data_IF_572290353777
#
_entry.id   IF_572290353777
#
_cell.length_a   1.000
_cell.length_b   1.000
_cell.length_c   1.000
_cell.angle_alpha   90.00
_cell.angle_beta   90.00
_cell.angle_gamma   90.00
#
_symmetry.space_group_name_H-M   'P 1'
#
loop_
_entity.id
_entity.type
_entity.pdbx_description
1 polymer ?
#
# COMPACT_ATOMS: atom_id res chain seq x y z
N UNK A 1 -31.70 38.29 -9.52
CA UNK A 1 -31.05 37.40 -10.84
C UNK A 1 -29.56 38.00 -10.49
N UNK A 2 -29.08 36.88 -10.35
CA UNK A 2 -28.79 35.61 -10.57
C UNK A 2 -27.66 35.17 -9.29
N UNK A 3 -28.15 33.31 -9.10
CA UNK A 3 -27.74 32.71 -8.58
C UNK A 3 -26.44 31.91 -8.92
N UNK A 4 -25.16 31.35 -8.47
CA UNK A 4 -24.55 30.08 -8.31
C UNK A 4 -23.56 29.92 -10.04
N UNK A 5 -22.75 29.44 -9.80
CA UNK A 5 -22.48 28.14 -9.18
C UNK A 5 -21.30 27.83 -9.44
N UNK A 6 -20.61 27.00 -8.21
CA UNK A 6 -19.19 26.93 -8.13
C UNK A 6 -18.94 24.98 -8.31
N UNK A 7 -17.98 24.78 -9.29
CA UNK A 7 -17.66 23.76 -10.08
C UNK A 7 -16.85 23.21 -8.63
N UNK A 8 -17.35 21.77 -8.54
CA UNK A 8 -16.86 20.56 -7.66
C UNK A 8 -16.55 19.76 -8.41
N UNK A 9 -15.26 19.25 -8.32
CA UNK A 9 -14.94 18.11 -9.47
C UNK A 9 -14.71 16.68 -8.53
N UNK A 10 -15.83 15.82 -9.04
CA UNK A 10 -16.34 14.50 -8.37
C UNK A 10 -14.98 14.16 -8.93
N UNK A 11 -14.64 12.98 -8.03
CA UNK A 11 -13.48 11.63 -8.60
C UNK A 11 -14.67 10.35 -9.30
N UNK A 12 -14.27 10.21 -10.47
CA UNK A 12 -14.86 9.30 -11.48
C UNK A 12 -14.29 7.76 -10.71
N UNK A 13 -15.33 7.21 -10.23
CA UNK A 13 -14.97 5.87 -9.66
C UNK A 13 -15.18 5.12 -10.82
N UNK A 14 -14.57 4.06 -11.26
CA UNK A 14 -14.48 3.08 -12.17
C UNK A 14 -15.08 1.64 -11.81
N UNK A 15 -16.00 1.34 -12.29
CA UNK A 15 -16.70 -0.06 -11.57
C UNK A 15 -16.47 -1.10 -12.11
N UNK A 16 -16.28 -2.27 -11.48
CA UNK A 16 -16.26 -3.56 -11.79
C UNK A 16 -16.00 -4.60 -10.55
N UNK A 17 -16.62 -5.38 -10.19
CA UNK A 17 -17.41 -5.95 -11.17
C UNK A 17 -17.83 -7.52 -9.88
N UNK A 18 -19.59 -7.18 -10.15
CA UNK A 18 -19.78 -8.93 -9.19
C UNK A 18 -20.18 -9.02 -7.41
N UNK A 19 -21.30 -8.45 -7.44
CA UNK A 19 -22.42 -8.92 -6.41
C UNK A 19 -22.09 -10.85 -5.97
N UNK A 20 -22.18 -11.17 -5.12
CA UNK A 20 -22.87 -12.58 -4.81
C UNK A 20 -23.22 -11.71 -3.50
N UNK A 21 -24.59 -12.08 -3.68
CA UNK A 21 -25.93 -12.14 -2.49
C UNK A 21 -26.39 -13.21 -2.38
N UNK A 22 -25.79 -14.22 -1.18
CA UNK A 22 -26.13 -15.01 -0.97
C UNK A 22 -27.02 -15.00 1.00
N UNK A 23 -28.27 -14.81 0.50
CA UNK A 23 -29.35 -14.76 1.50
C UNK A 23 -29.07 -16.24 1.37
N UNK A 24 -28.72 -16.57 3.25
CA UNK A 24 -29.22 -17.89 3.75
C UNK A 24 -29.93 -17.69 4.79
N UNK A 25 -30.88 -17.77 5.27
CA UNK A 25 -31.62 -17.90 6.67
C UNK A 25 -32.04 -19.41 6.94
N UNK A 26 -31.05 -20.04 7.74
CA UNK A 26 -31.06 -21.50 8.11
C UNK A 26 -31.06 -21.81 9.51
N UNK A 27 -31.88 -21.53 10.31
CA UNK A 27 -32.08 -22.24 11.85
C UNK A 27 -32.11 -23.91 11.67
N UNK A 28 -31.45 -24.58 12.27
CA UNK A 28 -31.55 -25.64 13.43
C UNK A 28 -30.08 -26.23 13.88
N UNK A 29 -30.70 -26.46 15.50
CA UNK A 29 -29.26 -27.06 15.71
C UNK A 29 -29.28 -28.92 15.82
N UNK A 30 -27.87 -29.51 15.51
CA UNK A 30 -27.57 -30.73 15.60
C UNK A 30 -26.57 -31.16 15.44
N UNK A 31 -25.70 -31.54 16.61
CA UNK A 31 -23.87 -32.05 16.33
C UNK A 31 -23.92 -33.95 15.72
N UNK A 32 -22.76 -32.81 14.69
CA UNK A 32 -21.62 -34.43 14.59
C UNK A 32 -21.24 -33.75 12.94
N UNK A 33 -19.86 -34.13 13.23
CA UNK A 33 -18.33 -33.38 12.43
C UNK A 33 -18.98 -34.25 10.76
N UNK A 34 -18.50 -33.16 9.97
CA UNK A 34 -18.11 -33.93 8.65
C UNK A 34 -16.93 -32.71 8.72
N UNK A 35 -15.70 -33.10 9.19
CA UNK A 35 -14.60 -32.08 8.56
C UNK A 35 -14.17 -32.23 6.97
N UNK A 36 -15.12 -31.31 6.64
CA UNK A 36 -14.85 -30.76 5.01
C UNK A 36 -13.62 -30.31 4.87
N UNK A 37 -12.68 -31.36 4.31
CA UNK A 37 -11.85 -30.56 3.93
C UNK A 37 -12.06 -29.79 2.87
N UNK A 38 -12.09 -27.89 3.08
CA UNK A 38 -12.39 -27.10 2.51
C UNK A 38 -10.74 -26.88 1.91
N UNK A 39 -10.93 -27.18 0.32
CA UNK A 39 -9.92 -26.85 -0.03
C UNK A 39 -9.99 -25.49 -0.39
N UNK A 40 -9.17 -24.94 0.23
CA UNK A 40 -9.00 -23.49 0.48
C UNK A 40 -8.36 -23.11 -1.11
N UNK A 41 -9.35 -22.91 -1.67
CA UNK A 41 -9.11 -22.04 -2.85
C UNK A 41 -8.10 -20.73 -2.49
N UNK A 42 -6.75 -20.82 -3.04
CA UNK A 42 -6.36 -19.70 -2.54
C UNK A 42 -7.19 -18.37 -2.71
N UNK A 43 -7.36 -17.83 -1.96
CA UNK A 43 -8.27 -16.20 -1.73
C UNK A 43 -7.46 -15.70 -2.77
N UNK A 44 -8.28 -14.41 -3.06
CA UNK A 44 -7.45 -13.16 -3.87
C UNK A 44 -6.72 -12.62 -2.57
N UNK A 45 -6.08 -13.40 -1.76
CA UNK A 45 -4.88 -13.03 -0.53
C UNK A 45 -3.71 -13.08 -1.33
N UNK A 46 -2.92 -13.81 -2.64
CA UNK A 46 -2.04 -13.86 -3.35
C UNK A 46 -1.42 -12.98 -3.42
N UNK A 47 -2.21 -11.85 -4.29
CA UNK A 47 -1.60 -10.81 -5.07
C UNK A 47 -1.67 -9.21 -4.21
N UNK A 48 -2.28 -9.72 -2.88
CA UNK A 48 -2.27 -8.43 -1.94
C UNK A 48 -1.38 -8.35 -1.24
N UNK A 49 -0.25 -7.05 -0.90
CA UNK A 49 0.83 -6.55 -0.01
C UNK A 49 -0.05 -5.74 1.58
N UNK A 50 -1.57 -5.72 1.35
CA UNK A 50 -1.55 -5.22 2.76
C UNK A 50 -0.93 -5.54 3.99
N UNK A 51 -0.50 -4.73 4.87
CA UNK A 51 -0.27 -5.19 6.03
C UNK A 51 1.60 -4.72 5.90
N UNK A 52 2.01 -5.52 4.47
CA UNK A 52 3.25 -5.54 4.44
C UNK A 52 4.34 -4.00 4.50
N UNK A 53 5.39 -4.36 4.78
CA UNK A 53 6.43 -2.98 4.90
C UNK A 53 7.73 -3.32 3.56
N UNK A 54 7.77 -2.16 3.19
CA UNK A 54 9.05 -2.62 1.98
C UNK A 54 9.96 -1.07 2.16
N UNK A 55 11.39 -1.46 1.80
CA UNK A 55 12.29 -0.25 1.50
C UNK A 55 12.77 -0.52 0.28
N UNK A 56 12.44 0.70 -0.63
CA UNK A 56 12.99 1.13 -1.73
C UNK A 56 14.11 1.91 -1.94
N UNK A 57 14.93 1.39 -2.42
CA UNK A 57 16.09 2.28 -2.94
C UNK A 57 16.07 3.28 -4.00
N UNK A 58 16.45 4.10 -4.22
CA UNK A 58 16.48 5.37 -5.30
C UNK A 58 14.72 5.15 -5.85
N UNK A 59 13.75 5.46 -5.22
CA UNK A 59 12.98 5.49 -5.32
C UNK A 59 11.71 6.93 -6.29
N UNK A 60 12.68 7.51 -6.14
CA UNK A 60 12.28 8.68 -7.04
C UNK A 60 12.55 8.95 -7.93
N UNK A 61 12.81 7.88 -8.58
CA UNK A 61 12.77 8.42 -10.54
C UNK A 61 12.92 6.79 -10.90
N UNK A 62 12.37 6.87 -11.95
CA UNK A 62 12.87 5.60 -12.96
C UNK A 62 11.87 4.51 -12.35
N UNK A 63 12.89 3.28 -12.42
CA UNK A 63 12.38 2.13 -11.91
C UNK A 63 11.99 1.88 -10.48
N UNK A 64 12.62 2.67 -9.82
CA UNK A 64 12.50 2.52 -8.15
C UNK A 64 11.25 3.70 -8.09
N UNK A 65 10.93 4.67 -9.03
CA UNK A 65 9.45 5.41 -8.51
C UNK A 65 8.60 4.34 -9.18
N UNK A 66 8.15 3.92 -10.41
CA UNK A 66 6.96 2.65 -9.79
C UNK A 66 7.11 1.85 -9.37
N UNK A 67 8.14 0.90 -8.76
CA UNK A 67 7.88 0.15 -7.33
C UNK A 67 7.75 1.02 -6.54
N UNK A 68 7.94 1.61 -6.11
CA UNK A 68 7.22 2.20 -4.74
C UNK A 68 5.66 2.29 -5.27
N UNK A 69 5.45 2.73 -6.59
CA UNK A 69 4.01 3.72 -7.05
C UNK A 69 3.10 1.79 -6.73
N UNK A 70 3.56 0.72 -7.34
CA UNK A 70 3.15 -0.39 -7.65
C UNK A 70 2.77 -1.39 -6.40
N UNK A 71 3.62 -1.31 -5.51
CA UNK A 71 4.00 -1.53 -3.84
C UNK A 71 2.91 -1.01 -3.38
N UNK A 72 2.82 0.36 -3.29
CA UNK A 72 1.62 1.16 -2.49
C UNK A 72 0.38 0.77 -3.19
N UNK A 73 0.04 0.83 -4.36
CA UNK A 73 -1.53 0.15 -5.32
C UNK A 73 -1.48 -1.03 -4.78
N UNK A 74 -0.98 -1.82 -4.10
CA UNK A 74 -0.67 -3.28 -3.55
C UNK A 74 -1.30 -3.58 -2.15
N UNK A 75 -1.16 -2.41 -1.59
CA UNK A 75 -1.80 -2.37 -0.35
C UNK A 75 -0.35 -2.09 0.81
N UNK A 76 0.85 -2.22 0.42
CA UNK A 76 2.15 -2.40 1.06
C UNK A 76 2.47 -0.61 1.51
N UNK A 77 2.98 -0.60 2.46
CA UNK A 77 3.54 0.69 3.27
C UNK A 77 5.06 0.38 3.09
N UNK A 78 5.66 1.31 2.21
CA UNK A 78 6.92 1.77 1.44
C UNK A 78 7.29 3.06 2.14
N UNK A 79 8.74 2.92 2.20
CA UNK A 79 9.76 3.68 2.50
C UNK A 79 10.55 3.82 1.31
N UNK A 80 10.48 4.91 0.27
CA UNK A 80 11.52 4.75 0.10
C UNK A 80 12.71 5.99 -0.12
N UNK A 81 13.70 5.52 -0.35
CA UNK A 81 14.84 6.65 -0.03
C UNK A 81 16.05 7.31 -1.29
N UNK A 82 15.94 8.36 -0.68
CA UNK A 82 17.02 8.97 -2.35
C UNK A 82 18.01 9.64 -1.92
N UNK A 83 18.87 10.53 -2.46
CA UNK A 83 20.07 11.69 -2.45
C UNK A 83 18.96 12.83 -2.76
N UNK A 84 18.01 13.26 -3.00
CA UNK A 84 18.12 14.82 -3.34
C UNK A 84 16.46 14.70 -2.37
N UNK A 85 16.73 15.59 -1.30
CA UNK A 85 15.36 16.05 -0.94
C UNK A 85 14.36 16.75 -1.36
N UNK A 86 14.45 17.45 -2.77
CA UNK A 86 13.58 18.25 -3.23
C UNK A 86 12.55 17.27 -3.75
N UNK A 87 13.54 16.42 -4.62
CA UNK A 87 12.89 15.24 -5.51
C UNK A 87 11.87 14.43 -4.39
N UNK A 88 12.45 13.87 -3.40
CA UNK A 88 11.62 13.11 -2.48
C UNK A 88 10.50 13.23 -1.89
N UNK A 89 10.33 14.63 -1.31
CA UNK A 89 9.68 16.00 -0.76
C UNK A 89 8.89 15.77 -2.05
N UNK A 90 8.53 16.06 -3.08
CA UNK A 90 8.50 16.17 -3.77
C UNK A 90 6.83 14.60 -4.04
N UNK A 91 8.15 13.47 -4.68
CA UNK A 91 7.44 12.07 -4.75
C UNK A 91 5.91 11.77 -4.03
N UNK A 92 6.48 12.44 -2.25
CA UNK A 92 6.12 12.02 -1.02
C UNK A 92 4.86 12.79 -1.16
N UNK A 93 4.16 14.07 -1.44
CA UNK A 93 3.32 14.54 -1.67
C UNK A 93 2.75 14.18 -2.66
N UNK A 94 3.06 13.58 -3.68
CA UNK A 94 1.98 13.34 -5.03
C UNK A 94 1.65 11.96 -4.28
N UNK A 95 2.52 11.09 -3.98
CA UNK A 95 1.77 9.92 -3.37
C UNK A 95 0.88 10.05 -2.36
N UNK A 96 0.89 11.09 -1.34
CA UNK A 96 0.08 11.55 -0.32
C UNK A 96 -1.51 11.93 -1.14
N UNK A 97 -1.01 12.41 -1.77
CA UNK A 97 -2.68 13.00 -3.04
C UNK A 97 -3.17 11.82 -3.44
N UNK A 98 -2.43 10.58 -4.17
CA UNK A 98 -3.03 9.61 -4.47
C UNK A 98 -3.40 8.78 -3.09
N UNK A 99 -3.11 8.52 -2.12
CA UNK A 99 -3.71 8.28 -1.21
C UNK A 99 -3.03 6.57 0.11
N UNK A 100 -1.49 7.13 -0.89
CA UNK A 100 -0.57 5.55 -0.45
C UNK A 100 0.03 6.02 0.81
N UNK A 101 0.29 5.24 1.32
CA UNK A 101 0.86 5.53 3.05
C UNK A 101 2.56 5.23 2.77
N UNK A 102 3.17 6.01 2.21
CA UNK A 102 4.53 5.89 2.09
C UNK A 102 5.11 6.83 2.75
N UNK A 103 6.30 6.98 3.51
CA UNK A 103 7.77 7.59 4.12
C UNK A 103 8.88 7.49 3.21
N UNK A 104 9.53 8.39 3.62
CA UNK A 104 10.98 8.50 3.43
C UNK A 104 12.02 9.25 4.14
N UNK A 105 13.41 9.22 3.84
CA UNK A 105 14.52 9.57 4.31
C UNK A 105 15.61 9.73 2.51
N UNK A 106 15.73 10.88 3.32
CA UNK A 106 17.59 11.22 2.41
C UNK A 106 18.60 10.35 3.12
N UNK A 107 18.82 9.28 2.00
CA UNK A 107 20.37 8.50 1.95
C UNK A 107 20.97 8.36 0.70
N UNK A 108 22.04 8.54 1.19
CA UNK A 108 23.32 8.13 0.46
C UNK A 108 23.92 6.53 0.33
N UNK A 109 23.24 5.91 -0.43
CA UNK A 109 23.50 4.20 -0.23
C UNK A 109 25.08 3.96 -0.73
N UNK A 110 25.70 4.46 -0.88
CA UNK A 110 27.13 4.46 -1.14
C UNK A 110 27.89 5.08 -0.02
N UNK A 111 27.52 5.69 1.05
CA UNK A 111 28.10 5.77 2.22
C UNK A 111 27.31 4.57 3.56
N UNK A 112 28.17 4.69 3.69
CA UNK A 112 28.13 3.08 5.24
C UNK A 112 27.74 3.77 6.19
N UNK A 113 27.54 5.10 6.40
CA UNK A 113 26.89 5.57 7.89
C UNK A 113 25.68 5.73 7.20
N UNK A 114 25.51 6.60 5.89
CA UNK A 114 23.60 6.80 5.70
C UNK A 114 22.89 5.60 5.76
N UNK A 115 23.32 4.23 5.23
CA UNK A 115 23.32 2.80 5.47
C UNK A 115 22.81 2.64 6.43
N UNK A 116 23.59 2.78 7.65
CA UNK A 116 23.38 2.57 8.72
C UNK A 116 22.12 3.29 9.55
N UNK A 117 22.09 4.51 9.32
CA UNK A 117 20.71 5.50 10.00
C UNK A 117 19.34 5.20 8.70
N UNK A 118 19.63 4.89 7.05
CA UNK A 118 18.28 4.31 7.18
C UNK A 118 17.79 2.91 7.31
N UNK A 119 18.46 2.02 8.08
CA UNK A 119 18.25 0.37 8.84
C UNK A 119 17.72 1.44 10.02
N UNK A 120 18.22 2.24 10.76
CA UNK A 120 17.71 2.58 12.23
C UNK A 120 16.26 3.32 12.06
N UNK A 121 16.14 4.03 11.06
CA UNK A 121 15.27 4.76 10.88
C UNK A 121 13.79 4.08 9.90
N UNK A 122 14.19 2.88 8.98
CA UNK A 122 13.33 1.93 8.66
C UNK A 122 12.74 0.97 9.89
N UNK A 123 13.95 0.76 10.78
CA UNK A 123 13.55 0.10 11.38
C UNK A 123 12.42 0.60 12.30
N UNK A 124 12.45 1.94 12.95
CA UNK A 124 11.25 2.36 13.64
C UNK A 124 10.15 2.48 13.42
N UNK A 125 10.35 3.15 11.79
CA UNK A 125 8.73 3.29 11.30
C UNK A 125 8.33 2.08 11.10
N UNK A 126 8.38 1.00 10.96
CA UNK A 126 8.08 -0.15 10.88
C UNK A 126 7.85 -1.26 12.05
N UNK A 127 8.10 -0.64 13.13
CA UNK A 127 8.41 -1.57 14.54
C UNK A 127 9.23 -3.21 14.05
N UNK A 128 10.45 -2.85 13.33
CA UNK A 128 11.41 -3.87 13.39
C UNK A 128 11.09 -4.79 11.96
N UNK A 129 9.89 -4.74 11.58
CA UNK A 129 8.95 -5.46 10.77
C UNK A 129 9.29 -5.12 9.28
N UNK A 130 10.18 -5.61 8.07
CA UNK A 130 10.55 -5.40 7.14
C UNK A 130 10.34 -6.88 6.08
N UNK A 131 9.69 -6.53 5.19
CA UNK A 131 8.96 -7.73 4.34
C UNK A 131 9.91 -7.76 2.94
N UNK A 132 9.86 -6.24 2.71
CA UNK A 132 10.29 -6.15 1.25
C UNK A 132 11.54 -5.38 1.23
#
# INVERSE_FOLDING_TARGET
ASSHCSLAKLPVSRPGNRTNASFNISLCSSTNAISSTTTTRPSSSRWSLNGMTALVTGGTRGIGHATVEELARLGATVHPCARNDAELNRCLRDWEDEGFVVTGSVCDVSSRVDRQKLIDDVSSVFGGALNI
#
